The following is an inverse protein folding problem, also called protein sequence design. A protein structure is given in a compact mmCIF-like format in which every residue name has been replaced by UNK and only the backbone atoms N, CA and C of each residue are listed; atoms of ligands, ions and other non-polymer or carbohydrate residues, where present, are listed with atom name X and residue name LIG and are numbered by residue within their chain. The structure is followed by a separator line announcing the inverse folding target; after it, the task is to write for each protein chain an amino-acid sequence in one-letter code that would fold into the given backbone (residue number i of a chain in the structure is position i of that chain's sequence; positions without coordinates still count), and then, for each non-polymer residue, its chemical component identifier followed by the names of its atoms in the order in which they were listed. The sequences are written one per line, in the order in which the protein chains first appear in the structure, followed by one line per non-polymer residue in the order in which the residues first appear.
data_IF_869773615304
#
_entry.id   IF_869773615304
#
_cell.length_a   1.000
_cell.length_b   1.000
_cell.length_c   1.000
_cell.angle_alpha   90.00
_cell.angle_beta   90.00
_cell.angle_gamma   90.00
#
_symmetry.space_group_name_H-M   'P 1'
#
loop_
_entity.id
_entity.type
_entity.pdbx_description
1 polymer ?
#
# COMPACT_ATOMS: atom_id res chain seq x y z
N UNK A 1 -2.80 51.12 -50.95
CA UNK A 1 -2.31 52.45 -50.67
C UNK A 1 -1.44 52.77 -49.48
N UNK A 2 -0.13 53.32 -50.00
CA UNK A 2 0.93 54.49 -49.32
C UNK A 2 1.02 54.22 -48.33
N UNK A 3 2.36 53.56 -47.88
CA UNK A 3 3.72 54.18 -47.48
C UNK A 3 3.41 55.65 -46.89
N UNK A 4 4.52 54.95 -45.64
CA UNK A 4 5.34 56.20 -45.17
C UNK A 4 6.45 55.53 -44.81
N UNK A 5 7.81 55.54 -44.98
CA UNK A 5 8.77 55.12 -44.36
C UNK A 5 9.46 56.47 -43.82
N UNK A 6 9.86 56.87 -42.41
CA UNK A 6 10.50 57.45 -41.74
C UNK A 6 12.08 57.32 -41.45
N UNK A 7 12.97 57.64 -41.64
CA UNK A 7 14.40 57.24 -40.86
C UNK A 7 14.64 58.55 -40.26
N UNK A 8 15.29 58.56 -38.90
CA UNK A 8 16.18 59.20 -38.37
C UNK A 8 17.74 58.28 -38.31
N UNK A 9 18.62 59.58 -38.00
CA UNK A 9 19.99 59.43 -37.98
C UNK A 9 20.70 59.17 -36.96
N UNK A 10 21.83 58.53 -36.97
CA UNK A 10 22.69 57.97 -35.90
C UNK A 10 23.16 59.87 -35.66
N UNK A 11 23.57 59.94 -34.38
CA UNK A 11 24.89 60.91 -34.06
C UNK A 11 25.62 59.97 -32.74
N UNK A 12 27.07 59.63 -33.30
CA UNK A 12 27.90 59.27 -32.26
C UNK A 12 28.46 60.17 -31.53
N UNK A 13 28.45 60.35 -30.41
CA UNK A 13 29.47 61.05 -29.21
C UNK A 13 30.35 60.10 -28.49
N UNK A 14 31.43 59.71 -28.82
CA UNK A 14 32.41 59.52 -28.11
C UNK A 14 32.58 60.12 -26.93
N UNK A 15 32.77 59.99 -25.66
CA UNK A 15 33.20 60.19 -24.46
C UNK A 15 33.69 59.19 -23.59
N UNK A 16 35.47 59.11 -23.90
CA UNK A 16 35.64 57.93 -23.00
C UNK A 16 35.75 58.04 -21.54
N UNK A 17 35.47 56.49 -21.16
CA UNK A 17 35.43 56.75 -19.31
C UNK A 17 35.70 55.66 -19.41
N UNK A 18 37.15 55.53 -18.47
CA UNK A 18 38.14 54.16 -18.05
C UNK A 18 37.01 53.49 -17.06
N UNK A 19 35.92 52.91 -16.72
CA UNK A 19 35.62 52.36 -15.93
C UNK A 19 36.32 51.79 -15.40
N UNK A 20 36.81 51.10 -14.55
CA UNK A 20 37.23 50.43 -13.57
C UNK A 20 36.07 49.03 -13.78
N UNK A 21 37.34 47.89 -14.23
CA UNK A 21 35.99 46.47 -14.11
C UNK A 21 36.60 45.91 -12.42
N UNK A 22 35.25 46.41 -12.32
CA UNK A 22 35.01 45.75 -10.63
C UNK A 22 34.38 44.14 -10.98
N UNK A 23 35.28 43.42 -11.13
CA UNK A 23 34.75 42.26 -11.18
C UNK A 23 33.76 41.71 -10.12
N UNK A 24 32.25 42.02 -10.06
CA UNK A 24 31.36 41.98 -9.36
C UNK A 24 30.91 40.12 -9.78
N UNK A 25 31.73 38.94 -8.51
CA UNK A 25 30.99 38.05 -8.74
C UNK A 25 30.18 37.76 -9.11
N UNK A 26 29.34 37.21 -10.06
CA UNK A 26 28.44 37.21 -10.65
C UNK A 26 27.66 35.65 -9.39
N UNK A 27 27.52 35.60 -8.65
CA UNK A 27 26.88 34.76 -7.30
C UNK A 27 25.70 33.86 -8.56
N UNK A 28 26.00 33.15 -8.72
CA UNK A 28 25.34 32.06 -9.08
C UNK A 28 24.30 31.96 -8.78
N UNK A 29 22.49 32.20 -8.68
CA UNK A 29 21.28 32.10 -8.09
C UNK A 29 21.16 30.72 -7.76
N UNK A 30 21.23 30.36 -6.65
CA UNK A 30 21.12 29.16 -6.27
C UNK A 30 19.91 28.13 -6.97
N UNK A 31 20.30 27.07 -7.50
CA UNK A 31 18.89 26.57 -8.27
C UNK A 31 17.97 25.90 -7.29
N UNK A 32 16.87 25.44 -8.04
CA UNK A 32 15.88 25.00 -7.64
C UNK A 32 15.68 23.15 -7.80
N UNK A 33 15.79 22.88 -6.96
CA UNK A 33 15.75 21.30 -6.71
C UNK A 33 14.01 20.72 -7.00
N UNK A 34 14.52 19.29 -7.76
CA UNK A 34 13.15 19.02 -7.75
C UNK A 34 12.26 18.34 -6.21
N UNK A 35 10.88 18.13 -6.02
CA UNK A 35 10.56 17.67 -5.11
C UNK A 35 9.38 16.49 -5.87
N UNK A 36 8.86 15.50 -5.60
CA UNK A 36 8.28 14.85 -5.93
C UNK A 36 7.27 13.74 -4.62
N UNK A 37 6.21 13.97 -4.65
CA UNK A 37 5.55 13.44 -3.82
C UNK A 37 4.23 12.12 -4.33
N UNK A 38 4.09 11.27 -3.27
CA UNK A 38 3.89 10.33 -3.81
C UNK A 38 3.09 9.19 -2.47
N UNK A 39 2.28 8.26 -2.48
CA UNK A 39 1.89 7.26 -1.52
C UNK A 39 0.24 7.99 -0.94
N UNK A 40 -0.24 7.50 0.24
CA UNK A 40 -0.70 8.75 0.87
C UNK A 40 -2.29 7.56 0.55
N UNK A 41 -2.71 6.71 0.26
CA UNK A 41 -3.94 5.75 0.49
C UNK A 41 -4.53 5.72 1.73
N UNK A 42 -5.36 6.53 1.67
CA UNK A 42 -6.09 6.43 3.01
C UNK A 42 -7.05 6.22 3.74
N UNK A 43 -7.97 5.54 4.93
CA UNK A 43 -9.39 5.34 5.29
C UNK A 43 -8.89 5.75 6.70
N UNK A 44 -10.54 6.36 6.87
CA UNK A 44 -10.72 7.08 8.11
C UNK A 44 -10.44 5.65 9.31
N UNK A 45 -9.48 6.39 10.28
CA UNK A 45 -9.51 5.29 11.34
C UNK A 45 -8.81 3.85 11.58
N UNK A 46 -8.32 3.93 10.22
CA UNK A 46 -6.93 2.43 9.49
C UNK A 46 -5.50 3.31 10.27
N UNK A 47 -4.86 2.25 10.63
CA UNK A 47 -3.28 2.58 10.48
C UNK A 47 -2.22 3.55 9.19
N UNK A 48 -1.36 4.46 10.24
CA UNK A 48 -1.10 5.39 9.21
C UNK A 48 -0.74 4.97 7.98
N UNK A 49 -0.87 5.77 7.19
CA UNK A 49 0.17 5.34 5.56
C UNK A 49 1.50 6.14 5.76
N UNK A 50 2.54 5.56 4.89
CA UNK A 50 3.35 6.72 4.56
C UNK A 50 3.40 7.35 3.41
N UNK A 51 3.29 8.75 3.47
CA UNK A 51 3.52 9.74 2.38
C UNK A 51 4.98 10.09 2.08
N UNK A 52 5.51 9.54 0.65
CA UNK A 52 7.07 9.90 0.24
C UNK A 52 7.12 11.32 -0.52
N UNK A 53 8.06 11.69 0.10
CA UNK A 53 8.50 12.48 -0.86
C UNK A 53 9.87 12.44 -1.42
N UNK A 54 10.56 12.82 -2.55
CA UNK A 54 11.68 12.18 -3.05
C UNK A 54 12.01 13.33 -4.18
N UNK A 55 13.42 13.86 -3.56
CA UNK A 55 13.81 15.29 -4.13
C UNK A 55 15.02 14.82 -4.44
N UNK A 56 15.71 16.07 -5.68
CA UNK A 56 16.54 15.53 -6.08
C UNK A 56 18.00 16.13 -5.53
N UNK A 57 18.30 16.47 -3.98
CA UNK A 57 19.49 16.57 -3.25
C UNK A 57 18.86 16.65 -2.06
N UNK A 58 20.14 16.37 -0.99
CA UNK A 58 19.87 15.84 0.23
C UNK A 58 19.14 17.61 1.08
N UNK A 59 18.23 17.09 2.06
CA UNK A 59 17.76 17.86 2.69
C UNK A 59 16.34 17.61 3.45
N UNK A 60 15.48 18.64 4.39
CA UNK A 60 14.86 18.29 5.27
C UNK A 60 12.96 18.23 4.62
N UNK A 61 12.12 17.25 4.44
CA UNK A 61 11.00 18.20 4.03
C UNK A 61 9.89 17.98 4.73
N UNK A 62 8.79 19.06 5.36
CA UNK A 62 7.70 19.39 5.92
C UNK A 62 6.63 18.82 5.11
N UNK A 63 6.24 17.97 5.62
CA UNK A 63 4.80 17.65 5.19
C UNK A 63 3.28 18.32 6.14
N UNK A 64 2.21 18.40 4.79
CA UNK A 64 1.13 18.61 5.12
C UNK A 64 -0.03 18.16 4.75
N UNK A 65 -0.90 18.33 5.39
CA UNK A 65 -2.19 17.39 4.99
C UNK A 65 -3.29 19.00 5.01
N UNK A 66 -4.29 19.40 3.84
CA UNK A 66 -5.33 20.20 3.91
C UNK A 66 -4.51 21.67 4.50
N UNK A 67 -3.61 21.76 4.31
CA UNK A 67 -2.31 23.34 4.88
C UNK A 67 -1.97 23.13 5.95
N UNK A 68 -2.12 21.82 6.87
CA UNK A 68 -1.77 21.75 8.54
C UNK A 68 -0.03 20.88 8.39
N UNK A 69 0.49 21.08 9.14
CA UNK A 69 1.80 20.15 9.41
C UNK A 69 1.47 18.95 9.89
N UNK A 70 1.58 17.97 9.93
CA UNK A 70 1.50 16.72 10.15
C UNK A 70 2.22 16.34 11.05
N UNK A 71 1.67 15.87 12.22
CA UNK A 71 2.45 15.68 13.33
C UNK A 71 3.50 14.96 13.52
N UNK A 72 4.77 15.46 13.82
CA UNK A 72 5.90 14.63 13.96
C UNK A 72 6.62 14.62 12.50
N UNK A 73 6.40 15.52 11.39
CA UNK A 73 6.59 15.54 10.22
C UNK A 73 6.70 17.13 9.70
N UNK A 74 7.20 17.64 10.66
CA UNK A 74 7.71 19.54 10.45
C UNK A 74 8.83 19.37 9.56
N UNK A 75 9.94 18.16 10.16
CA UNK A 75 11.58 18.58 9.40
C UNK A 75 11.77 17.17 9.11
N UNK A 76 11.45 16.19 8.23
CA UNK A 76 11.86 15.08 8.23
C UNK A 76 12.88 15.08 7.27
N UNK A 77 13.73 14.82 7.73
CA UNK A 77 15.31 14.47 6.61
C UNK A 77 15.50 13.51 6.02
N UNK A 78 15.77 13.66 4.40
CA UNK A 78 15.82 13.09 3.41
C UNK A 78 16.95 11.83 3.79
N UNK A 79 16.93 10.40 2.94
CA UNK A 79 18.33 9.75 2.81
C UNK A 79 19.20 9.87 2.65
N UNK A 80 20.14 9.75 2.80
CA UNK A 80 21.61 10.00 2.51
C UNK A 80 22.01 9.76 1.39
N UNK A 81 21.23 9.00 0.31
CA UNK A 81 21.76 8.35 -0.72
C UNK A 81 20.65 8.35 -1.69
N UNK A 82 21.12 8.68 -3.17
CA UNK A 82 19.66 8.82 -3.77
C UNK A 82 19.74 7.42 -4.14
N UNK A 83 18.12 7.48 -4.53
CA UNK A 83 16.96 8.45 -4.40
C UNK A 83 16.78 9.16 -2.70
N UNK A 84 17.13 10.71 -2.32
CA UNK A 84 16.63 11.53 -1.23
C UNK A 84 15.43 11.61 -1.15
N UNK A 85 14.96 10.26 -0.32
CA UNK A 85 13.54 9.94 -0.01
C UNK A 85 13.43 10.70 1.74
N UNK A 86 12.21 11.64 2.23
CA UNK A 86 11.63 11.30 3.40
C UNK A 86 10.26 10.80 3.19
N UNK A 87 9.68 10.32 4.57
CA UNK A 87 8.75 9.41 4.82
C UNK A 87 8.09 10.12 5.92
N UNK A 88 6.58 10.33 6.04
CA UNK A 88 6.16 10.71 6.80
C UNK A 88 4.70 9.79 7.12
N UNK A 89 4.34 9.29 8.31
CA UNK A 89 3.00 8.93 8.19
C UNK A 89 1.93 9.11 8.57
N UNK A 90 0.93 9.20 7.99
CA UNK A 90 -0.38 10.08 7.96
C UNK A 90 -1.84 9.20 8.19
N UNK A 91 -2.40 9.44 9.11
CA UNK A 91 -3.79 9.14 9.68
C UNK A 91 -4.33 9.99 9.52
N UNK A 92 -5.30 10.16 8.42
CA UNK A 92 -6.78 11.28 8.30
C UNK A 92 -7.70 10.84 9.41
N UNK A 93 -8.44 11.43 9.97
CA UNK A 93 -9.54 11.79 10.76
C UNK A 93 -10.63 11.95 9.92
N UNK A 94 -10.84 12.34 8.99
CA UNK A 94 -12.10 12.93 7.93
C UNK A 94 -11.87 12.41 6.85
N UNK A 95 -12.84 11.91 6.30
CA UNK A 95 -13.15 11.49 4.94
C UNK A 95 -13.17 12.22 3.48
N UNK A 96 -12.95 12.28 2.66
CA UNK A 96 -13.35 13.15 1.43
C UNK A 96 -12.02 13.76 0.94
N UNK A 97 -11.69 14.64 -0.02
CA UNK A 97 -10.62 14.80 -0.60
C UNK A 97 -9.96 15.51 0.44
N UNK A 98 -8.71 15.54 0.41
CA UNK A 98 -7.59 15.87 1.28
C UNK A 98 -6.30 16.28 0.26
N UNK A 99 -5.74 17.52 0.36
CA UNK A 99 -4.46 17.80 -0.33
C UNK A 99 -3.46 17.69 0.31
N UNK A 100 -2.42 17.02 -0.19
CA UNK A 100 -1.35 16.69 0.60
C UNK A 100 -0.23 17.64 -0.26
N UNK A 101 0.65 18.31 0.91
CA UNK A 101 1.59 19.24 0.30
C UNK A 101 3.01 18.55 0.97
N UNK A 102 4.13 18.97 0.29
CA UNK A 102 5.63 19.36 0.82
C UNK A 102 6.29 20.46 0.59
N UNK A 103 6.90 20.79 1.70
CA UNK A 103 8.08 22.05 1.61
C UNK A 103 9.54 21.32 1.86
N UNK A 104 10.30 21.28 0.98
CA UNK A 104 11.73 21.19 0.88
C UNK A 104 12.51 22.13 1.13
N UNK A 105 13.75 22.04 2.29
CA UNK A 105 14.77 22.60 2.35
C UNK A 105 15.81 21.76 2.21
N UNK A 106 16.47 22.21 1.45
CA UNK A 106 17.95 21.82 1.13
C UNK A 106 18.85 21.72 1.96
N UNK A 107 19.92 20.86 2.12
CA UNK A 107 20.90 21.34 3.20
C UNK A 107 22.07 22.06 2.74
N UNK A 108 22.23 22.21 1.35
CA UNK A 108 22.99 22.83 0.51
C UNK A 108 22.44 24.30 0.53
N UNK A 109 22.41 25.17 1.22
CA UNK A 109 21.30 26.60 0.73
C UNK A 109 22.25 27.41 0.19
N UNK A 110 23.45 27.06 0.14
CA UNK A 110 24.14 28.17 -0.53
C UNK A 110 24.19 27.73 -2.38
N UNK A 111 23.63 26.55 -2.59
CA UNK A 111 23.85 26.54 -4.06
C UNK A 111 22.59 25.97 -4.31
N UNK A 112 21.32 25.68 -3.39
CA UNK A 112 19.83 25.30 -3.78
C UNK A 112 19.08 25.80 -3.02
N UNK A 113 18.19 26.47 -3.96
CA UNK A 113 16.99 27.27 -2.80
C UNK A 113 16.10 26.28 -2.23
N UNK A 114 15.03 26.51 -1.13
CA UNK A 114 13.65 25.80 -0.78
C UNK A 114 12.80 25.20 -2.14
N UNK A 115 12.02 24.83 -2.25
CA UNK A 115 11.10 24.31 -3.25
C UNK A 115 10.16 23.54 -2.15
N UNK A 116 8.57 23.81 -3.02
CA UNK A 116 7.65 22.75 -3.06
C UNK A 116 7.30 22.17 -3.76
N UNK A 117 6.42 21.00 -3.29
CA UNK A 117 5.69 19.89 -4.16
C UNK A 117 4.60 20.46 -4.77
N UNK A 118 4.57 20.30 -6.28
CA UNK A 118 3.09 20.19 -6.84
C UNK A 118 2.12 19.69 -5.65
N UNK A 119 1.26 20.38 -5.73
CA UNK A 119 -0.62 19.65 -4.72
C UNK A 119 -0.76 18.43 -5.48
N UNK A 120 -0.57 17.85 -4.37
CA UNK A 120 -1.09 16.07 -4.41
C UNK A 120 -2.31 15.95 -3.61
N UNK A 121 -3.85 15.72 -4.27
CA UNK A 121 -5.02 15.11 -3.61
C UNK A 121 -5.30 13.91 -3.76
N UNK A 122 -5.79 13.48 -2.75
CA UNK A 122 -5.64 11.85 -1.84
C UNK A 122 -7.33 11.96 -1.68
N UNK A 123 -8.05 11.32 -2.13
CA UNK A 123 -9.58 10.72 -1.62
C UNK A 123 -9.43 9.73 -0.14
N UNK A 124 -9.50 10.16 0.81
CA UNK A 124 -9.75 9.86 2.06
C UNK A 124 -11.20 9.19 2.06
N UNK A 125 -11.05 7.78 1.87
CA UNK A 125 -12.35 6.82 2.13
C UNK A 125 -13.02 6.50 3.29
N UNK A 126 -14.02 6.54 3.64
CA UNK A 126 -14.95 6.03 5.10
C UNK A 126 -14.77 4.50 5.37
N UNK A 127 -14.16 3.88 5.93
CA UNK A 127 -14.85 2.35 6.23
C UNK A 127 -16.36 2.40 5.88
N UNK A 128 -16.40 1.44 4.78
CA UNK A 128 -18.07 1.01 5.07
C UNK A 128 -18.37 0.05 6.29
N UNK A 129 -18.99 0.64 6.65
CA UNK A 129 -19.49 0.13 8.08
C UNK A 129 -19.86 -1.43 7.79
N UNK A 130 -19.09 -2.19 8.80
CA UNK A 130 -18.60 -3.42 8.95
C UNK A 130 -17.95 -4.12 7.89
N UNK A 131 -17.12 -3.37 7.20
CA UNK A 131 -16.03 -3.84 6.58
C UNK A 131 -14.65 -3.51 6.81
N UNK A 132 -13.68 -4.17 7.79
CA UNK A 132 -12.31 -3.49 7.66
C UNK A 132 -11.47 -3.90 6.14
N UNK A 133 -11.08 -3.00 5.24
CA UNK A 133 -10.46 -2.78 4.26
C UNK A 133 -9.49 -4.25 4.30
N UNK A 134 -9.61 -5.27 3.90
CA UNK A 134 -8.57 -6.49 4.26
C UNK A 134 -7.53 -6.41 3.20
N UNK A 135 -6.28 -6.40 3.36
CA UNK A 135 -5.19 -6.42 1.98
C UNK A 135 -5.66 -8.02 1.12
N UNK A 136 -6.19 -8.63 1.47
CA UNK A 136 -6.80 -10.04 0.71
C UNK A 136 -7.70 -10.07 0.28
N UNK A 137 -7.50 -10.29 -1.24
CA UNK A 137 -8.42 -9.91 -2.07
C UNK A 137 -9.22 -11.68 -2.49
N UNK A 138 -10.27 -11.98 -2.68
CA UNK A 138 -10.66 -13.20 -2.86
C UNK A 138 -11.42 -13.08 -3.85
N UNK A 139 -11.81 -14.03 -4.75
CA UNK A 139 -12.41 -14.31 -6.41
C UNK A 139 -13.10 -16.15 -5.76
N UNK A 140 -14.44 -15.70 -5.72
CA UNK A 140 -15.15 -16.76 -5.90
C UNK A 140 -16.03 -17.48 -6.66
N UNK A 141 -16.14 -18.79 -7.57
CA UNK A 141 -16.92 -18.64 -8.79
C UNK A 141 -17.81 -20.46 -7.67
N UNK A 142 -18.89 -20.67 -8.22
CA UNK A 142 -19.20 -22.02 -8.03
C UNK A 142 -19.06 -22.76 -9.35
N UNK A 143 -18.88 -24.23 -9.52
CA UNK A 143 -19.31 -24.87 -10.29
C UNK A 143 -19.67 -26.31 -10.06
N UNK A 144 -20.45 -26.47 -10.75
CA UNK A 144 -21.28 -28.13 -11.09
C UNK A 144 -19.78 -29.35 -10.83
N UNK A 145 -20.08 -30.60 -10.80
CA UNK A 145 -19.49 -31.61 -10.28
C UNK A 145 -19.86 -32.85 -11.05
N UNK A 146 -18.50 -33.25 -11.91
CA UNK A 146 -19.08 -34.85 -12.49
C UNK A 146 -19.11 -35.65 -11.98
N UNK A 147 -19.32 -35.78 -10.28
CA UNK A 147 -20.04 -36.86 -9.49
C UNK A 147 -21.21 -37.11 -9.37
N UNK A 148 -21.68 -36.04 -9.61
CA UNK A 148 -23.39 -36.39 -10.44
C UNK A 148 -23.54 -36.89 -10.95
N UNK A 149 -24.77 -38.11 -11.37
CA UNK A 149 -25.28 -38.60 -11.76
C UNK A 149 -26.82 -39.13 -12.30
N UNK A 150 -27.12 -38.75 -13.68
CA UNK A 150 -28.52 -39.27 -13.53
C UNK A 150 -29.57 -38.10 -13.70
N UNK A 151 -30.31 -37.75 -13.26
CA UNK A 151 -31.49 -37.02 -13.02
C UNK A 151 -30.44 -35.18 -12.59
N UNK A 152 -29.06 -36.07 -11.69
CA UNK A 152 -28.66 -34.34 -10.60
C UNK A 152 -27.37 -34.70 -11.99
N UNK A 153 -27.03 -34.85 -13.18
CA UNK A 153 -25.46 -34.84 -14.01
C UNK A 153 -25.98 -33.55 -14.71
N UNK A 154 -24.76 -32.53 -14.64
CA UNK A 154 -24.77 -31.04 -15.15
C UNK A 154 -25.96 -31.46 -16.12
N UNK A 155 -26.73 -30.98 -16.81
CA UNK A 155 -28.06 -30.47 -18.08
C UNK A 155 -27.17 -30.07 -18.92
N UNK A 156 -26.37 -28.69 -18.79
CA UNK A 156 -25.45 -28.45 -19.68
C UNK A 156 -23.98 -28.21 -19.47
N UNK A 157 -23.42 -28.16 -20.70
CA UNK A 157 -21.53 -28.31 -20.41
C UNK A 157 -21.22 -29.79 -20.00
N UNK A 158 -19.52 -29.43 -19.74
CA UNK A 158 -18.85 -30.82 -19.43
C UNK A 158 -18.97 -30.33 -18.21
N UNK A 159 -18.71 -31.63 -16.86
CA UNK A 159 -18.72 -31.01 -15.05
C UNK A 159 -17.21 -30.14 -15.46
N UNK A 160 -17.25 -29.35 -14.06
CA UNK A 160 -16.95 -28.43 -13.68
C UNK A 160 -17.04 -26.97 -14.35
N UNK A 161 -18.33 -26.75 -14.97
CA UNK A 161 -18.89 -25.96 -15.53
C UNK A 161 -18.46 -24.48 -14.63
N UNK A 162 -18.83 -23.62 -14.56
CA UNK A 162 -19.09 -22.35 -13.87
C UNK A 162 -20.70 -22.30 -13.77
N UNK A 163 -21.41 -22.23 -12.32
CA UNK A 163 -22.81 -22.12 -12.27
C UNK A 163 -22.96 -21.40 -11.42
N UNK A 164 -24.03 -20.85 -11.03
CA UNK A 164 -24.88 -19.95 -9.86
C UNK A 164 -25.96 -20.99 -9.80
N UNK A 165 -26.78 -21.54 -10.41
CA UNK A 165 -27.88 -22.31 -10.11
C UNK A 165 -27.38 -23.76 -10.02
N UNK A 166 -28.01 -24.13 -9.45
CA UNK A 166 -28.12 -25.80 -9.16
C UNK A 166 -29.74 -26.47 -8.84
N UNK A 167 -29.54 -28.01 -8.66
CA UNK A 167 -30.74 -28.45 -8.43
C UNK A 167 -30.92 -29.57 -7.16
N UNK A 168 -31.68 -29.24 -6.28
CA UNK A 168 -31.42 -29.93 -4.67
C UNK A 168 -31.26 -31.49 -5.90
N UNK A 169 -29.97 -32.11 -4.21
CA UNK A 169 -29.52 -32.99 -4.58
C UNK A 169 -28.13 -33.21 -5.33
N UNK A 170 -28.39 -32.06 -6.16
CA UNK A 170 -26.52 -31.54 -6.85
C UNK A 170 -25.87 -31.11 -5.92
N UNK A 171 -24.27 -31.36 -6.28
CA UNK A 171 -23.15 -30.72 -5.20
C UNK A 171 -22.70 -29.83 -5.46
N UNK A 172 -22.08 -28.49 -4.48
CA UNK A 172 -21.97 -27.50 -5.31
C UNK A 172 -20.54 -27.46 -4.84
N UNK A 173 -19.62 -26.85 -5.75
CA UNK A 173 -18.41 -27.23 -5.69
C UNK A 173 -18.01 -25.40 -5.50
N UNK A 174 -17.24 -24.97 -4.33
CA UNK A 174 -16.58 -23.54 -4.43
C UNK A 174 -15.67 -23.63 -4.92
N UNK A 175 -14.97 -22.80 -6.12
CA UNK A 175 -13.39 -22.84 -6.35
C UNK A 175 -13.15 -21.31 -6.38
N UNK A 176 -12.18 -21.39 -5.13
CA UNK A 176 -11.66 -19.51 -4.45
C UNK A 176 -9.88 -19.69 -5.09
N UNK A 177 -9.71 -18.17 -5.71
CA UNK A 177 -8.99 -18.05 -5.83
C UNK A 177 -8.16 -16.77 -4.51
N UNK A 178 -7.67 -16.56 -4.29
CA UNK A 178 -7.00 -15.29 -3.30
C UNK A 178 -5.51 -14.51 -3.45
N UNK A 179 -5.69 -13.87 -2.84
CA UNK A 179 -4.20 -12.78 -3.18
C UNK A 179 -4.08 -12.26 -2.07
N UNK A 180 -2.68 -11.37 -1.73
CA UNK A 180 -2.89 -10.52 -0.82
C UNK A 180 -1.65 -9.28 -1.00
N UNK A 181 -2.44 -8.21 -0.96
CA UNK A 181 -1.32 -6.61 -1.15
C UNK A 181 -0.06 -6.94 -0.23
N UNK A 182 -0.38 -7.33 1.10
CA UNK A 182 0.41 -7.12 2.34
C UNK A 182 2.03 -8.02 1.38
N UNK A 183 1.72 -8.98 0.65
CA UNK A 183 2.38 -10.04 0.05
C UNK A 183 3.17 -9.68 -1.07
N UNK A 184 2.80 -8.28 -1.70
CA UNK A 184 3.38 -8.28 -2.96
C UNK A 184 2.56 -8.44 -4.11
N UNK A 185 0.69 -8.78 -3.69
CA UNK A 185 -0.09 -9.53 -4.56
C UNK A 185 0.02 -11.34 -4.96
N UNK A 186 1.35 -11.59 -3.90
CA UNK A 186 0.99 -12.94 -3.85
C UNK A 186 -0.01 -14.31 -3.80
N UNK A 187 -0.15 -15.19 -4.66
CA UNK A 187 -1.49 -16.19 -4.69
C UNK A 187 -1.09 -16.85 -3.34
N UNK A 188 -2.35 -16.95 -2.04
CA UNK A 188 -2.36 -17.67 -1.12
C UNK A 188 -2.57 -18.77 -1.17
N UNK A 189 -1.83 -19.24 -0.67
CA UNK A 189 -1.27 -21.18 -0.26
C UNK A 189 -1.11 -21.29 0.91
N UNK A 190 -1.56 -23.08 1.06
CA UNK A 190 -1.34 -23.46 2.20
C UNK A 190 0.09 -22.88 3.22
N UNK A 191 1.40 -22.57 2.03
CA UNK A 191 2.44 -21.66 3.17
C UNK A 191 2.16 -20.32 3.81
N UNK A 192 0.98 -19.48 3.52
CA UNK A 192 0.81 -18.52 4.06
C UNK A 192 -0.59 -17.85 4.34
N UNK A 193 -1.39 -19.14 4.30
CA UNK A 193 -2.68 -19.36 5.08
C UNK A 193 -2.62 -19.68 6.26
N UNK A 194 -3.35 -19.68 7.33
CA UNK A 194 -3.71 -20.13 8.43
C UNK A 194 -5.35 -20.88 8.69
N UNK A 195 -6.25 -20.46 8.06
CA UNK A 195 -7.53 -20.69 7.68
C UNK A 195 -8.10 -20.22 6.47
N UNK A 196 -8.81 -21.11 5.73
CA UNK A 196 -9.52 -21.07 4.38
C UNK A 196 -11.16 -21.86 4.20
N UNK A 197 -12.26 -21.39 4.41
CA UNK A 197 -13.43 -21.44 4.76
C UNK A 197 -14.55 -21.16 3.96
N UNK A 198 -15.40 -22.00 4.11
CA UNK A 198 -16.48 -21.27 3.56
C UNK A 198 -18.27 -21.68 4.53
N UNK A 199 -18.49 -20.47 5.10
CA UNK A 199 -19.28 -20.88 5.65
C UNK A 199 -20.63 -20.62 5.32
N UNK A 200 -21.88 -21.32 4.75
CA UNK A 200 -23.32 -21.25 4.34
C UNK A 200 -24.55 -21.07 5.28
N UNK A 201 -25.37 -20.08 5.19
CA UNK A 201 -26.48 -19.58 6.06
C UNK A 201 -27.21 -20.63 6.43
N UNK A 202 -27.90 -21.14 7.71
CA UNK A 202 -28.67 -21.97 7.84
C UNK A 202 -27.41 -23.79 8.34
N UNK A 203 -26.00 -23.48 8.02
CA UNK A 203 -25.26 -24.68 8.16
C UNK A 203 -24.39 -24.53 9.33
N UNK A 204 -24.32 -25.22 10.30
CA UNK A 204 -23.70 -25.15 11.75
C UNK A 204 -22.13 -24.80 11.32
N UNK A 205 -21.58 -25.86 10.67
CA UNK A 205 -19.89 -25.99 10.65
C UNK A 205 -19.42 -25.54 9.22
N UNK A 206 -18.54 -24.81 9.28
CA UNK A 206 -17.93 -23.94 8.44
C UNK A 206 -17.29 -25.26 7.64
N UNK A 207 -17.42 -25.08 5.96
CA UNK A 207 -16.73 -25.74 4.83
C UNK A 207 -15.56 -25.68 4.88
N UNK A 208 -14.42 -26.25 5.01
CA UNK A 208 -12.87 -26.04 5.10
C UNK A 208 -12.77 -26.24 3.81
N UNK A 209 -11.96 -25.42 3.16
CA UNK A 209 -11.19 -25.48 2.03
C UNK A 209 -9.83 -26.04 1.72
N UNK A 210 -10.04 -26.79 0.72
CA UNK A 210 -8.70 -27.55 0.19
C UNK A 210 -7.78 -27.12 -0.54
N UNK A 211 -6.37 -26.62 -0.71
CA UNK A 211 -5.73 -26.32 -2.12
C UNK A 211 -5.41 -27.30 -3.02
N UNK A 212 -5.36 -27.31 -4.10
CA UNK A 212 -5.17 -28.16 -4.88
C UNK A 212 -4.64 -27.56 -6.32
N UNK A 213 -4.13 -28.35 -7.40
CA UNK A 213 -4.21 -28.06 -8.64
C UNK A 213 -4.68 -28.95 -9.73
N UNK A 214 -5.70 -28.14 -10.29
CA UNK A 214 -6.63 -28.56 -11.16
C UNK A 214 -6.29 -28.40 -12.72
N UNK A 215 -5.74 -28.83 -13.20
CA UNK A 215 -5.25 -28.84 -15.22
C UNK A 215 -4.34 -28.12 -14.90
N UNK A 216 -3.56 -27.66 -14.39
CA UNK A 216 -2.22 -26.77 -14.51
C UNK A 216 -2.82 -25.31 -13.61
N UNK A 217 -4.03 -25.31 -12.84
CA UNK A 217 -4.61 -24.48 -11.89
C UNK A 217 -4.55 -24.66 -10.64
N UNK A 218 -3.83 -23.72 -9.87
CA UNK A 218 -4.05 -24.14 -8.59
C UNK A 218 -5.03 -23.50 -7.65
N UNK A 219 -5.49 -23.73 -6.77
CA UNK A 219 -7.09 -22.80 -6.05
C UNK A 219 -7.51 -24.16 -5.25
N UNK A 220 -8.21 -22.78 -4.20
CA UNK A 220 -8.96 -23.23 -2.77
C UNK A 220 -10.47 -24.13 -3.58
N UNK A 221 -10.53 -25.26 -2.66
CA UNK A 221 -11.87 -26.10 -3.51
C UNK A 221 -12.73 -25.92 -1.80
N UNK A 222 -14.05 -25.82 -2.09
CA UNK A 222 -15.16 -26.42 -0.74
C UNK A 222 -15.84 -27.16 -1.59
N UNK A 223 -16.06 -28.17 -1.04
CA UNK A 223 -17.31 -29.17 -1.46
C UNK A 223 -18.40 -28.77 -0.12
N UNK A 224 -19.93 -28.25 -1.03
CA UNK A 224 -21.23 -28.41 -0.08
C UNK A 224 -22.22 -29.40 -1.28
N UNK A 225 -22.45 -30.66 -0.21
CA UNK A 225 -23.61 -31.26 -0.53
C UNK A 225 -24.86 -30.87 -0.59
N UNK A 226 -26.20 -30.86 -1.25
CA UNK A 226 -27.29 -30.55 -1.08
C UNK A 226 -28.22 -31.93 -1.18
N UNK A 227 -29.32 -31.66 -0.77
CA UNK A 227 -30.10 -32.46 -0.47
C UNK A 227 -31.36 -32.54 0.29
N UNK A 228 -31.61 -33.80 0.96
CA UNK A 228 -33.16 -33.84 1.97
C UNK A 228 -32.45 -33.82 3.37
N UNK A 229 -32.78 -33.65 4.32
CA UNK A 229 -32.69 -33.12 5.49
C UNK A 229 -32.15 -34.50 6.30
N UNK A 230 -30.91 -34.72 7.01
CA UNK A 230 -29.98 -33.67 7.20
C UNK A 230 -29.15 -33.00 6.45
N UNK A 231 -29.17 -33.38 5.44
CA UNK A 231 -28.51 -32.44 4.02
C UNK A 231 -29.05 -30.87 4.06
N UNK A 232 -28.52 -29.94 3.22
CA UNK A 232 -29.17 -28.99 3.08
C UNK A 232 -30.26 -28.79 1.89
N UNK A 233 -31.20 -28.57 2.52
CA UNK A 233 -32.29 -28.77 1.61
C UNK A 233 -33.42 -27.41 1.15
N UNK A 234 -33.10 -26.20 1.65
CA UNK A 234 -33.55 -24.87 1.67
C UNK A 234 -33.60 -24.31 -0.06
N UNK A 235 -34.91 -24.37 -0.35
CA UNK A 235 -35.07 -24.05 -2.29
C UNK A 235 -34.72 -22.50 -1.89
N UNK A 236 -34.56 -21.78 -3.36
CA UNK A 236 -34.04 -20.76 -3.11
C UNK A 236 -32.32 -20.08 -3.31
N UNK A 237 -32.17 -18.64 -3.06
CA UNK A 237 -31.08 -18.42 -2.62
C UNK A 237 -30.29 -18.49 -1.54
N UNK A 238 -29.10 -19.11 -1.56
CA UNK A 238 -27.90 -19.65 -0.79
C UNK A 238 -27.53 -18.16 -0.72
N UNK A 239 -26.90 -17.59 0.77
CA UNK A 239 -26.27 -17.20 1.12
C UNK A 239 -24.93 -17.62 1.84
N UNK A 240 -23.95 -17.24 1.12
CA UNK A 240 -22.36 -18.00 1.75
C UNK A 240 -21.01 -16.99 1.95
N UNK A 241 -20.29 -17.57 2.86
CA UNK A 241 -19.14 -16.46 3.11
C UNK A 241 -17.84 -17.14 2.80
N UNK A 242 -16.76 -16.48 1.88
CA UNK A 242 -16.15 -17.03 2.03
C UNK A 242 -14.97 -16.30 3.20
N UNK A 243 -13.73 -16.89 4.20
CA UNK A 243 -13.01 -16.53 4.73
C UNK A 243 -12.00 -16.78 4.52
N UNK A 244 -10.51 -16.14 4.38
CA UNK A 244 -8.94 -16.81 4.66
C UNK A 244 -8.46 -16.15 5.72
N UNK A 245 -7.98 -16.43 6.03
CA UNK A 245 -6.93 -15.62 7.14
C UNK A 245 -5.27 -16.14 7.03
N UNK A 246 -4.72 -15.25 6.64
CA UNK A 246 -3.24 -15.77 6.27
C UNK A 246 -2.28 -15.34 7.67
N UNK A 247 -1.26 -15.92 7.89
CA UNK A 247 -0.03 -16.23 8.82
C UNK A 247 0.33 -15.10 9.06
N UNK A 248 0.93 -14.44 10.08
CA UNK A 248 1.56 -13.39 10.54
C UNK A 248 3.12 -13.62 9.61
N UNK A 249 3.72 -12.97 9.22
CA UNK A 249 5.17 -12.89 8.48
C UNK A 249 5.86 -12.25 9.95
N UNK A 250 7.20 -12.38 10.49
CA UNK A 250 7.90 -12.44 11.48
C UNK A 250 8.73 -11.55 10.69
N UNK A 251 9.06 -9.85 11.82
CA UNK A 251 10.44 -9.36 11.16
C UNK A 251 11.48 -9.92 10.71
N UNK A 252 12.33 -9.76 9.45
CA UNK A 252 13.75 -10.06 9.60
C UNK A 252 14.80 -9.34 10.20
N UNK A 253 15.58 -9.52 11.27
CA UNK A 253 16.77 -8.68 11.88
C UNK A 253 18.25 -9.15 11.44
N UNK A 254 19.06 -8.01 11.56
CA UNK A 254 20.50 -8.30 11.14
C UNK A 254 20.49 -7.69 12.28
N UNK A 255 22.26 -8.25 12.86
CA UNK A 255 22.74 -7.87 13.74
C UNK A 255 24.29 -6.90 13.11
N UNK A 256 24.23 -6.20 13.67
CA UNK A 256 25.47 -5.13 13.36
C UNK A 256 25.87 -4.24 13.99
N UNK A 257 27.56 -4.30 13.78
CA UNK A 257 28.42 -3.61 14.68
C UNK A 257 28.25 -2.18 14.59
N UNK A 258 28.06 -1.54 15.67
CA UNK A 258 28.46 -0.07 15.79
C UNK A 258 29.17 0.18 16.73
N UNK A 259 29.86 1.71 16.77
CA UNK A 259 30.85 2.53 17.64
C UNK A 259 29.63 3.53 18.09
N UNK A 260 29.60 3.81 19.34
CA UNK A 260 29.29 4.99 20.55
C UNK A 260 30.40 5.51 20.83
N UNK A 261 30.00 6.73 21.14
CA UNK A 261 31.45 7.97 21.70
C UNK A 261 31.05 7.97 23.28
N UNK A 262 31.80 6.93 24.18
CA UNK A 262 31.47 7.06 25.69
C UNK A 262 32.39 8.18 26.21
N UNK A 263 31.91 8.88 27.04
CA UNK A 263 32.69 10.00 27.64
C UNK A 263 33.60 9.51 28.67
N UNK A 264 34.82 9.49 28.37
CA UNK A 264 36.16 9.16 28.94
C UNK A 264 36.09 9.89 30.46
N UNK A 265 36.03 9.12 31.43
CA UNK A 265 36.12 8.91 32.68
C UNK A 265 37.72 8.60 33.70
N UNK A 266 37.73 10.00 34.72
CA UNK A 266 39.05 9.60 35.65
C UNK A 266 38.46 10.08 36.52
N UNK A 267 38.58 9.20 37.56
CA UNK A 267 38.23 9.71 39.26
C UNK A 267 36.59 9.78 39.58
N UNK A 268 35.95 9.34 37.91
CA UNK A 268 34.13 9.67 38.43
C UNK A 268 33.90 11.03 37.57
N UNK A 269 35.03 11.50 37.08
CA UNK A 269 34.84 12.92 36.18
C UNK A 269 35.29 12.90 34.98
N UNK A 270 34.44 13.58 34.14
CA UNK A 270 35.19 13.40 32.47
C UNK A 270 36.44 13.92 32.45
N UNK A 271 37.05 13.61 31.49
CA UNK A 271 38.37 13.62 31.18
C UNK A 271 37.90 15.07 30.09
N UNK A 272 38.87 16.39 30.83
CA UNK A 272 39.48 17.19 29.72
C UNK A 272 40.36 17.82 29.55
N UNK A 273 40.17 17.95 27.99
CA UNK A 273 42.02 18.29 27.68
C UNK A 273 41.62 19.36 26.62
N UNK A 274 42.27 20.60 26.97
CA UNK A 274 42.60 21.94 25.82
C UNK A 274 41.37 22.85 25.98
N UNK A 275 40.52 22.25 27.14
CA UNK A 275 39.19 22.70 27.16
C UNK A 275 37.76 21.94 26.53
N UNK A 276 38.39 20.39 25.98
CA UNK A 276 37.74 20.07 25.03
C UNK A 276 37.30 18.56 25.92
N UNK A 277 36.15 18.23 25.99
CA UNK A 277 35.83 17.07 26.30
C UNK A 277 36.16 15.67 25.77
N UNK A 278 36.80 14.74 26.30
CA UNK A 278 37.25 13.32 25.65
C UNK A 278 36.30 12.27 25.83
N UNK A 279 36.03 11.64 24.50
CA UNK A 279 35.13 10.65 23.98
C UNK A 279 36.04 9.65 23.80
N UNK A 280 35.62 8.01 24.01
CA UNK A 280 36.38 7.47 23.68
C UNK A 280 35.18 6.16 22.73
N UNK A 281 35.77 5.44 21.31
CA UNK A 281 34.79 4.82 20.77
C UNK A 281 34.94 3.50 21.56
N UNK A 282 33.34 2.89 21.77
CA UNK A 282 33.20 1.68 22.62
C UNK A 282 32.26 0.99 20.98
N UNK A 283 32.81 -0.22 20.48
CA UNK A 283 31.83 -1.19 19.83
C UNK A 283 30.92 -1.82 20.39
N UNK A 284 29.58 -1.84 19.55
CA UNK A 284 28.67 -2.70 20.41
C UNK A 284 27.67 -3.23 18.96
N UNK A 285 27.01 -4.23 19.58
CA UNK A 285 26.10 -4.68 18.44
C UNK A 285 24.65 -4.39 18.44
N UNK A 286 23.88 -3.66 17.62
CA UNK A 286 22.69 -3.57 17.56
C UNK A 286 21.86 -4.44 16.44
N UNK A 287 20.42 -4.52 17.14
CA UNK A 287 19.51 -4.96 16.22
C UNK A 287 18.99 -4.46 15.05
N UNK A 288 18.61 -4.83 13.82
CA UNK A 288 18.58 -3.87 12.74
C UNK A 288 17.48 -4.11 11.85
N UNK A 289 16.41 -3.65 11.62
CA UNK A 289 15.41 -4.53 10.73
C UNK A 289 15.35 -4.83 9.59
N UNK A 290 15.88 -5.18 8.85
CA UNK A 290 16.11 -5.48 7.58
C UNK A 290 14.46 -5.42 6.61
N UNK A 291 13.58 -6.38 7.15
CA UNK A 291 12.41 -6.42 6.36
C UNK A 291 11.16 -6.84 7.31
N UNK A 292 10.15 -5.62 7.65
CA UNK A 292 9.40 -5.22 8.66
C UNK A 292 8.48 -6.99 8.96
N UNK A 293 7.81 -6.56 9.99
CA UNK A 293 6.89 -7.81 9.85
C UNK A 293 5.94 -7.16 9.37
N UNK A 294 5.01 -8.77 8.60
CA UNK A 294 3.87 -8.64 7.69
C UNK A 294 2.65 -9.21 8.78
N UNK A 295 1.69 -8.67 9.48
CA UNK A 295 0.44 -8.68 10.47
C UNK A 295 0.13 -9.91 9.67
N UNK A 296 -1.02 -11.10 10.64
CA UNK A 296 -1.76 -11.94 9.77
C UNK A 296 -3.03 -10.61 9.56
N UNK A 297 -3.59 -10.87 8.03
CA UNK A 297 -5.27 -10.71 7.88
C UNK A 297 -5.86 -11.69 7.03
N UNK A 298 -7.05 -10.66 7.29
CA UNK A 298 -8.39 -11.89 7.36
C UNK A 298 -9.46 -11.06 5.73
N UNK A 299 -9.71 -11.83 5.01
CA UNK A 299 -10.30 -11.45 3.85
C UNK A 299 -11.74 -12.32 4.10
N UNK A 300 -12.72 -11.45 3.49
CA UNK A 300 -13.69 -12.12 3.57
C UNK A 300 -14.78 -11.60 1.97
N UNK A 301 -15.23 -12.50 1.32
CA UNK A 301 -15.69 -12.50 0.63
C UNK A 301 -17.22 -12.82 0.42
N UNK A 302 -18.17 -12.40 0.13
CA UNK A 302 -19.46 -12.44 0.26
C UNK A 302 -20.35 -11.96 -0.95
N UNK A 303 -21.07 -12.45 -1.70
CA UNK A 303 -21.77 -12.53 -3.25
C UNK A 303 -22.19 -11.13 -2.33
N UNK A 304 -22.25 -10.05 -3.59
CA UNK A 304 -23.66 -8.76 -3.91
C UNK A 304 -24.45 -10.08 -4.23
N UNK A 305 -25.60 -8.95 -4.05
CA UNK A 305 -26.84 -9.65 -4.00
C UNK A 305 -27.59 -9.20 -5.90
N UNK A 306 -26.47 -9.71 -6.80
CA UNK A 306 -27.07 -9.63 -8.22
C UNK A 306 -27.34 -10.93 -8.21
N UNK A 307 -27.96 -11.14 -9.64
CA UNK A 307 -28.31 -11.91 -10.47
C UNK A 307 -27.35 -13.08 -10.89
N UNK A 308 -25.88 -12.55 -11.23
CA UNK A 308 -25.20 -13.44 -11.34
C UNK A 308 -24.18 -13.55 -10.59
N UNK A 309 -24.57 -13.70 -9.09
CA UNK A 309 -23.37 -14.11 -8.09
C UNK A 309 -24.52 -14.80 -7.18
N UNK A 310 -25.57 -14.67 -7.42
CA UNK A 310 -26.48 -15.24 -6.49
C UNK A 310 -26.38 -17.08 -6.43
N UNK A 311 -25.80 -17.96 -5.67
CA UNK A 311 -26.08 -19.10 -5.68
C UNK A 311 -27.58 -19.63 -5.04
N UNK A 312 -28.53 -20.27 -6.07
CA UNK A 312 -29.81 -20.91 -6.32
C UNK A 312 -29.40 -21.82 -6.24
N UNK A 313 -30.88 -22.54 -5.34
CA UNK A 313 -30.84 -23.98 -5.18
C UNK A 313 -32.34 -24.07 -5.73
N UNK A 314 -32.64 -24.60 -6.89
CA UNK A 314 -34.04 -25.25 -7.35
C UNK A 314 -34.39 -26.14 -7.29
N UNK A 315 -35.70 -26.75 -6.76
CA UNK A 315 -36.13 -27.82 -7.18
C UNK A 315 -35.64 -28.68 -8.12
N UNK A 316 -35.94 -30.09 -8.17
CA UNK A 316 -35.50 -31.24 -9.08
C UNK A 316 -36.71 -30.95 -10.12
N UNK A 317 -36.46 -30.83 -11.50
CA UNK A 317 -37.44 -30.71 -12.35
C UNK A 317 -37.93 -32.22 -12.20
N UNK A 318 -39.46 -32.29 -12.50
CA UNK A 318 -40.07 -33.82 -12.43
C UNK A 318 -39.65 -34.24 -13.63
#
# INVERSE_FOLDING_TARGET
MKRYLSRIAVVALAAGSIAAFGVTSAWAAPSVPTIVLSGGKAIVGQAATPIIATASVAGSVSFTAAGTVIAGCGAVATTTATPFTASCLWAPTAAGSTILGATFTPTDAANYSANTAAAYTVIVAVPVQGSTVSPVYIYTDTINTTSDKGPLAPRFGAGCSITSEFAIGQTIVFRVFANSADLGGAPLTPLNVSSATVTVAGVTDPIPLSYGNHSGVAFWTGVFKTGAAPLYNTLGVINYKVTIATIAVPAVTKLVKDVKFVPTMKNKKQVVVDHKKMYHQVAYTKTVVVTPAIPGATGVFQPAFTPLSQLTLNALPA
#
